data_IF_513605459773
#
_entry.id   IF_513605459773
#
_cell.length_a   1.000
_cell.length_b   1.000
_cell.length_c   1.000
_cell.angle_alpha   90.00
_cell.angle_beta   90.00
_cell.angle_gamma   90.00
#
_symmetry.space_group_name_H-M   'P 1'
#
loop_
_entity.id
_entity.type
_entity.pdbx_description
1 polymer ?
#
# COMPACT_ATOMS: atom_id res chain seq x y z
N UNK A 1 5.33 42.12 14.55
CA UNK A 1 6.17 40.69 14.35
C UNK A 1 5.58 39.90 14.69
N UNK A 2 4.65 39.56 16.36
CA UNK A 2 3.95 38.09 16.44
C UNK A 2 3.32 37.69 15.24
N UNK A 3 2.77 38.51 14.61
CA UNK A 3 1.44 38.47 13.16
C UNK A 3 2.32 37.32 12.10
N UNK A 4 3.66 37.73 11.98
CA UNK A 4 4.32 36.73 10.67
C UNK A 4 4.69 35.72 11.06
N UNK A 5 5.10 35.39 12.37
CA UNK A 5 5.59 33.97 13.13
C UNK A 5 4.29 32.97 12.81
N UNK A 6 3.23 33.38 13.52
CA UNK A 6 1.65 32.53 12.74
C UNK A 6 1.73 32.42 11.59
N UNK A 7 2.20 33.18 10.76
CA UNK A 7 2.09 33.05 9.35
C UNK A 7 2.80 31.73 8.69
N UNK A 8 4.25 32.20 9.41
CA UNK A 8 5.24 31.26 9.05
C UNK A 8 4.98 29.42 9.67
N UNK A 9 4.02 29.46 10.80
CA UNK A 9 3.94 28.68 11.16
C UNK A 9 2.62 27.39 10.69
N UNK A 10 1.63 28.32 10.40
CA UNK A 10 0.34 28.01 9.26
C UNK A 10 1.07 27.70 8.07
N UNK A 11 2.30 27.82 7.72
CA UNK A 11 2.59 27.40 6.11
C UNK A 11 3.79 25.91 6.21
N UNK A 12 4.06 26.02 7.55
CA UNK A 12 4.62 24.79 7.83
C UNK A 12 3.60 23.78 7.86
N UNK A 13 2.81 23.74 8.79
CA UNK A 13 1.57 22.81 8.96
C UNK A 13 1.27 22.48 7.67
N UNK A 14 0.41 23.14 6.46
CA UNK A 14 0.18 22.95 5.61
C UNK A 14 1.52 22.57 5.01
N UNK A 15 2.16 21.99 4.20
CA UNK A 15 3.49 21.45 3.74
C UNK A 15 3.34 19.91 4.66
N UNK A 16 3.57 19.97 6.30
CA UNK A 16 3.11 18.44 6.60
C UNK A 16 2.39 17.91 6.68
N UNK A 17 0.78 18.32 6.20
CA UNK A 17 -0.12 17.53 5.59
C UNK A 17 -0.14 16.47 4.56
N UNK A 18 0.96 17.13 3.69
CA UNK A 18 0.94 16.62 2.21
C UNK A 18 1.67 15.34 2.31
N UNK A 19 2.33 14.65 3.33
CA UNK A 19 3.37 14.06 3.50
C UNK A 19 2.56 12.70 3.82
N UNK A 20 1.44 12.22 4.02
CA UNK A 20 0.55 11.49 4.66
C UNK A 20 -0.32 10.88 3.52
N UNK A 21 -0.49 11.07 2.23
CA UNK A 21 -0.70 10.13 1.37
C UNK A 21 0.18 9.30 1.07
N UNK A 22 0.10 8.20 2.28
CA UNK A 22 0.69 7.08 1.74
C UNK A 22 -0.28 6.40 0.63
N UNK A 23 -0.38 6.75 -0.47
CA UNK A 23 -1.17 5.82 -1.53
C UNK A 23 -0.07 4.85 -1.23
N UNK A 24 0.21 3.61 -0.79
CA UNK A 24 0.99 2.64 -0.84
C UNK A 24 1.76 2.15 -2.13
N UNK A 25 2.42 2.82 -2.53
CA UNK A 25 3.53 2.16 -4.06
C UNK A 25 3.40 0.65 -3.57
N UNK A 26 2.68 -0.10 -4.50
CA UNK A 26 3.31 -1.38 -4.58
C UNK A 26 5.01 -1.77 -4.46
N UNK A 27 4.92 -2.26 -3.06
CA UNK A 27 7.09 -2.50 -3.03
C UNK A 27 7.40 -3.03 -4.07
N UNK A 28 7.49 -2.72 -5.40
CA UNK A 28 8.30 -3.51 -6.31
C UNK A 28 9.36 -2.77 -6.33
N UNK A 29 10.29 -3.57 -7.41
CA UNK A 29 11.77 -2.98 -8.28
C UNK A 29 10.77 -2.10 -9.66
N UNK A 30 11.75 -1.12 -9.81
CA UNK A 30 11.01 -0.44 -10.76
C UNK A 30 12.11 -0.77 -11.92
N UNK A 31 13.24 -1.55 -11.70
CA UNK A 31 14.64 -1.85 -12.67
C UNK A 31 14.03 -3.05 -13.03
N UNK A 32 15.05 -3.51 -13.92
CA UNK A 32 15.31 -4.51 -14.72
C UNK A 32 15.81 -5.56 -13.47
N UNK A 33 15.30 -6.62 -12.89
CA UNK A 33 15.56 -7.90 -12.00
C UNK A 33 16.89 -7.96 -12.00
N UNK A 34 17.63 -8.39 -12.90
CA UNK A 34 19.11 -8.48 -13.08
C UNK A 34 20.37 -7.35 -12.45
N UNK A 35 19.76 -6.40 -12.97
CA UNK A 35 20.33 -4.88 -12.33
C UNK A 35 20.24 -4.96 -11.32
N UNK A 36 19.10 -5.38 -10.79
CA UNK A 36 18.69 -4.84 -9.29
C UNK A 36 19.47 -5.79 -8.58
N UNK A 37 19.79 -6.85 -9.09
CA UNK A 37 20.33 -8.23 -8.27
C UNK A 37 22.08 -8.05 -8.22
N UNK A 38 22.53 -7.28 -9.13
CA UNK A 38 23.92 -7.15 -9.85
C UNK A 38 24.14 -5.90 -8.63
N UNK A 39 22.94 -4.86 -8.18
CA UNK A 39 23.54 -3.47 -7.47
C UNK A 39 23.50 -4.31 -6.39
N UNK A 40 22.18 -5.29 -6.01
CA UNK A 40 22.70 -6.03 -4.03
C UNK A 40 24.08 -7.06 -4.23
N UNK A 41 24.22 -7.47 -4.91
CA UNK A 41 25.40 -8.65 -5.16
C UNK A 41 26.86 -7.50 -5.08
N UNK A 42 26.46 -6.55 -5.44
CA UNK A 42 27.80 -5.40 -5.07
C UNK A 42 27.78 -5.10 -4.33
N UNK A 43 26.92 -4.95 -3.04
CA UNK A 43 26.74 -4.42 -2.08
C UNK A 43 26.58 -2.58 -2.11
N UNK A 44 25.95 -2.32 -3.43
CA UNK A 44 25.36 -1.05 -3.30
C UNK A 44 24.01 -0.76 -2.86
N UNK A 45 23.70 -1.62 -2.82
CA UNK A 45 22.31 -0.67 -2.24
C UNK A 45 22.24 0.08 -0.70
N UNK A 46 23.32 0.33 0.02
CA UNK A 46 23.17 1.06 1.16
C UNK A 46 25.03 2.26 0.81
N UNK A 47 25.27 2.05 -0.61
CA UNK A 47 26.86 3.29 -0.45
C UNK A 47 26.05 4.16 -0.65
N UNK A 48 26.73 5.03 -0.25
CA UNK A 48 26.33 6.80 -0.21
C UNK A 48 25.43 7.13 -1.37
N UNK A 49 26.82 6.65 -2.84
CA UNK A 49 26.34 7.44 -4.23
C UNK A 49 25.53 6.93 -4.83
N UNK A 50 24.85 5.44 -4.30
CA UNK A 50 23.95 4.88 -4.85
C UNK A 50 22.50 4.50 -4.46
N UNK A 51 22.78 4.57 -3.19
CA UNK A 51 21.33 4.19 -2.20
C UNK A 51 20.44 5.31 -2.56
N UNK A 52 20.55 6.41 -3.02
CA UNK A 52 18.83 7.12 -3.73
C UNK A 52 18.34 6.17 -5.05
N UNK A 53 19.47 6.22 -5.27
CA UNK A 53 19.09 4.91 -7.05
C UNK A 53 18.59 3.60 -6.66
N UNK A 54 19.18 3.11 -5.73
CA UNK A 54 18.84 1.51 -5.05
C UNK A 54 17.56 1.87 -4.58
N UNK A 55 17.15 3.00 -3.93
CA UNK A 55 15.34 3.29 -3.05
C UNK A 55 14.75 3.78 -3.97
N UNK A 56 15.29 4.18 -5.32
CA UNK A 56 13.72 4.54 -5.94
C UNK A 56 13.81 3.26 -7.51
N UNK A 57 15.18 2.65 -7.88
CA UNK A 57 14.50 1.60 -8.41
C UNK A 57 14.39 0.50 -8.42
N UNK A 58 15.50 -0.09 -6.85
CA UNK A 58 15.33 -1.42 -6.40
C UNK A 58 15.13 -1.41 -5.25
N UNK A 59 13.89 -0.71 -4.57
CA UNK A 59 13.37 -0.80 -3.79
C UNK A 59 12.86 -2.12 -2.20
N UNK A 60 13.04 -2.98 -3.84
CA UNK A 60 12.27 -4.76 -2.99
C UNK A 60 13.55 -4.73 -2.44
N UNK A 61 14.21 -5.40 -4.22
CA UNK A 61 15.87 -5.63 -3.77
C UNK A 61 16.34 -5.81 -2.69
N UNK A 62 16.80 -4.22 -2.41
CA UNK A 62 17.30 -3.78 -1.78
C UNK A 62 16.79 -3.21 -0.23
N UNK A 63 15.69 -3.84 0.19
CA UNK A 63 14.91 -3.58 1.11
C UNK A 63 14.59 -2.51 1.94
N UNK A 64 14.53 -1.24 0.90
CA UNK A 64 14.14 -0.04 0.83
C UNK A 64 12.49 0.52 1.26
N UNK A 65 11.82 -0.61 0.90
CA UNK A 65 10.49 -0.89 1.20
C UNK A 65 10.25 -2.37 1.67
N UNK A 66 8.98 -2.41 2.28
CA UNK A 66 8.50 -3.56 2.76
C UNK A 66 7.35 -4.04 1.68
N UNK A 67 7.07 -4.81 1.72
CA UNK A 67 5.79 -5.05 0.61
C UNK A 67 5.11 -4.93 2.14
N UNK A 68 4.05 -4.24 1.95
CA UNK A 68 2.78 -4.35 3.01
C UNK A 68 2.34 -5.79 2.86
N UNK A 69 2.31 -6.92 3.93
CA UNK A 69 2.04 -7.65 3.77
C UNK A 69 0.32 -7.73 3.38
N UNK A 70 0.38 -8.80 2.33
CA UNK A 70 -1.33 -8.63 1.92
C UNK A 70 -2.12 -8.16 3.61
N UNK A 71 -2.65 -7.82 3.71
CA UNK A 71 -3.70 -7.82 5.25
C UNK A 71 -3.96 -9.07 5.09
N UNK A 72 -3.62 -10.14 5.71
CA UNK A 72 -3.89 -11.49 5.89
C UNK A 72 -4.78 -11.29 6.86
N UNK A 73 -5.95 -11.51 5.64
CA UNK A 73 -7.18 -11.71 6.27
C UNK A 73 -7.50 -13.54 6.51
N UNK A 74 -6.31 -13.98 6.51
CA UNK A 74 -6.11 -15.49 7.23
C UNK A 74 -6.10 -14.95 8.93
N UNK A 75 -7.30 -14.74 9.62
CA UNK A 75 -8.51 -15.54 10.00
C UNK A 75 -9.55 -15.77 9.55
N UNK A 76 -9.28 -16.63 9.11
CA UNK A 76 -10.80 -16.99 8.65
C UNK A 76 -11.27 -18.26 9.73
N UNK A 77 -11.62 -18.12 10.06
CA UNK A 77 -13.08 -18.59 10.86
C UNK A 77 -14.15 -17.59 10.84
N UNK A 78 -14.63 -16.49 10.30
CA UNK A 78 -15.38 -15.83 10.13
C UNK A 78 -15.71 -15.76 9.47
N UNK A 79 -16.53 -16.37 8.24
CA UNK A 79 -17.66 -16.26 7.15
C UNK A 79 -18.10 -14.55 7.41
N UNK A 80 -17.49 -13.52 6.67
CA UNK A 80 -18.12 -12.77 6.73
C UNK A 80 -18.04 -11.53 5.57
N UNK A 81 -18.71 -10.87 5.13
CA UNK A 81 -18.98 -9.58 4.56
C UNK A 81 -17.37 -8.81 4.46
N UNK A 82 -16.88 -8.28 3.73
CA UNK A 82 -15.77 -7.23 3.70
C UNK A 82 -16.66 -5.74 3.53
N UNK A 83 -17.27 -5.81 2.51
CA UNK A 83 -18.14 -4.78 2.54
C UNK A 83 -19.37 -4.69 3.63
N UNK A 84 -20.39 -3.41 4.11
CA UNK A 84 -21.80 -3.46 4.30
C UNK A 84 -22.36 -3.69 4.19
N UNK A 85 -23.56 -4.70 4.32
CA UNK A 85 -24.85 -5.50 4.27
C UNK A 85 -25.48 -4.85 3.09
N UNK A 86 -25.76 -2.88 2.98
CA UNK A 86 -26.86 -3.07 2.35
C UNK A 86 -25.87 -3.08 1.11
N UNK A 87 -24.28 -3.14 0.77
CA UNK A 87 -23.74 -2.93 -0.29
C UNK A 87 -23.61 -4.41 -1.11
N UNK A 88 -23.56 -5.36 -0.07
CA UNK A 88 -23.62 -6.54 -0.70
C UNK A 88 -25.14 -7.30 -0.68
N UNK A 89 -26.34 -6.80 -0.40
CA UNK A 89 -27.20 -7.22 -0.71
C UNK A 89 -28.12 -6.53 -2.37
N UNK A 90 -27.15 -4.95 -2.54
CA UNK A 90 -27.55 -4.52 -3.64
C UNK A 90 -26.72 -5.42 -4.66
N UNK A 91 -25.37 -6.31 -4.18
CA UNK A 91 -24.23 -7.33 -5.76
C UNK A 91 -25.07 -8.46 -5.79
N UNK A 92 -25.83 -8.76 -4.26
CA UNK A 92 -27.02 -10.10 -4.29
C UNK A 92 -28.05 -10.04 -5.10
N UNK A 93 -28.67 -8.78 -5.57
CA UNK A 93 -29.97 -8.63 -6.01
C UNK A 93 -29.47 -8.27 -7.85
N UNK A 94 -28.42 -7.84 -7.73
CA UNK A 94 -27.56 -7.76 -9.57
C UNK A 94 -27.41 -8.69 -9.68
N UNK A 95 -27.12 -10.18 -8.92
CA UNK A 95 -26.96 -11.23 -9.81
C UNK A 95 -24.64 -11.56 -9.46
N UNK A 96 -24.00 -9.59 -9.06
CA UNK A 96 -22.78 -10.09 -9.16
C UNK A 96 -21.89 -10.51 -8.39
N UNK A 97 -22.34 -11.53 -7.59
CA UNK A 97 -21.67 -12.07 -6.51
C UNK A 97 -20.63 -12.98 -6.73
N UNK A 98 -20.66 -13.02 -8.07
CA UNK A 98 -19.10 -14.21 -8.67
C UNK A 98 -18.05 -13.00 -8.37
N UNK A 99 -18.13 -11.90 -8.85
CA UNK A 99 -17.40 -10.64 -9.12
C UNK A 99 -16.78 -10.66 -7.78
N UNK A 100 -17.64 -10.52 -6.68
CA UNK A 100 -17.76 -9.97 -5.63
C UNK A 100 -17.32 -10.76 -4.07
N UNK A 101 -17.31 -12.43 -4.69
CA UNK A 101 -16.97 -13.78 -3.77
C UNK A 101 -15.95 -13.28 -2.57
N UNK A 102 -14.94 -12.31 -2.52
CA UNK A 102 -14.40 -12.48 -1.52
C UNK A 102 -14.62 -10.93 -1.04
N UNK A 103 -15.66 -10.61 -1.53
CA UNK A 103 -16.01 -9.04 -0.45
C UNK A 103 -17.48 -9.28 -0.31
N UNK A 104 -18.19 -10.09 -0.48
CA UNK A 104 -19.48 -10.71 -0.05
C UNK A 104 -19.92 -12.00 0.72
N UNK A 105 -18.72 -12.68 0.70
CA UNK A 105 -18.75 -14.26 1.01
C UNK A 105 -20.25 -14.77 1.51
N UNK A 106 -20.08 -14.11 2.45
CA UNK A 106 -21.50 -14.09 3.58
C UNK A 106 -22.74 -14.25 2.86
N UNK A 107 -22.87 -12.86 2.29
CA UNK A 107 -24.18 -12.40 1.75
C UNK A 107 -24.56 -13.45 0.82
N UNK A 108 -23.80 -13.58 -0.56
CA UNK A 108 -23.62 -14.87 -1.56
C UNK A 108 -23.59 -16.07 -1.15
N UNK A 109 -23.64 -16.06 -0.08
CA UNK A 109 -23.50 -17.91 0.64
C UNK A 109 -22.29 -18.35 -0.12
N UNK A 110 -21.23 -17.95 -0.10
CA UNK A 110 -19.72 -18.88 -0.76
C UNK A 110 -19.39 -19.13 1.02
N UNK A 111 -19.86 -18.95 1.69
CA UNK A 111 -19.21 -19.92 3.19
C UNK A 111 -20.03 -19.84 4.23
N UNK A 112 -19.72 -20.55 5.01
CA UNK A 112 -20.74 -20.89 6.28
C UNK A 112 -20.27 -20.42 7.83
#
# INVERSE_FOLDING_TARGET
MFLCFFHVLLLLNVFTTETREIRAQPCEDKGVEELCHQVKNRGQCHMGSTTLFAAAICAKTCEFCTPEKPKNTKNNKECKNQLDSQSCYEVYERGNCEAAKHLCAKTCHFCE
#
